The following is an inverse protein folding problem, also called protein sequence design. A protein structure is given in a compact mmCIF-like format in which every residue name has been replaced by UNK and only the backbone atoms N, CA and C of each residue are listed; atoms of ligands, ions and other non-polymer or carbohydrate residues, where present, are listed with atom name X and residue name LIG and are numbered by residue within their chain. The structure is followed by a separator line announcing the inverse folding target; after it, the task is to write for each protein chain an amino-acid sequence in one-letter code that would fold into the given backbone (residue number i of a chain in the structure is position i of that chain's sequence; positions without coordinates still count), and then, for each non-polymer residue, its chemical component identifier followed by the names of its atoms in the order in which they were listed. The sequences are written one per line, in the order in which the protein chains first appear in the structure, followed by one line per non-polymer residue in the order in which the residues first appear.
data_IF_401399180288
#
_entry.id   IF_401399180288
#
_cell.length_a   1.000
_cell.length_b   1.000
_cell.length_c   1.000
_cell.angle_alpha   90.00
_cell.angle_beta   90.00
_cell.angle_gamma   90.00
#
_symmetry.space_group_name_H-M   'P 1'
#
loop_
_entity.id
_entity.type
_entity.pdbx_description
1 polymer ?
#
# COMPACT_ATOMS: atom_id res chain seq x y z
N UNK A 1 -26.29 57.53 -44.22
CA UNK A 1 -25.12 56.64 -44.08
C UNK A 1 -24.81 55.98 -42.92
N UNK A 2 -25.82 54.77 -42.99
CA UNK A 2 -25.49 53.99 -41.76
C UNK A 2 -25.29 52.46 -41.72
N UNK A 3 -24.07 52.43 -41.96
CA UNK A 3 -23.36 50.97 -42.34
C UNK A 3 -22.70 50.75 -41.02
N UNK A 4 -22.74 49.20 -40.56
CA UNK A 4 -22.32 48.44 -39.64
C UNK A 4 -21.74 48.57 -38.64
N UNK A 5 -22.77 48.22 -37.31
CA UNK A 5 -22.78 47.97 -36.14
C UNK A 5 -23.33 46.24 -35.86
N UNK A 6 -23.62 45.92 -36.70
CA UNK A 6 -24.27 44.48 -36.63
C UNK A 6 -23.16 43.55 -36.49
N UNK A 7 -22.48 43.75 -37.74
CA UNK A 7 -21.08 42.33 -37.51
C UNK A 7 -20.17 42.18 -36.12
N UNK A 8 -19.90 43.38 -35.43
CA UNK A 8 -19.04 43.30 -34.51
C UNK A 8 -19.82 42.29 -33.17
N UNK A 9 -20.84 42.63 -32.81
CA UNK A 9 -21.30 41.97 -31.58
C UNK A 9 -21.59 40.32 -32.07
N UNK A 10 -21.93 39.99 -33.23
CA UNK A 10 -21.39 38.22 -33.57
C UNK A 10 -20.58 37.46 -33.98
N UNK A 11 -19.29 38.66 -33.95
CA UNK A 11 -18.33 37.81 -33.87
C UNK A 11 -17.65 37.71 -32.37
N UNK A 12 -17.90 39.10 -31.57
CA UNK A 12 -17.54 38.72 -30.18
C UNK A 12 -18.34 37.29 -29.30
N UNK A 13 -19.49 37.33 -29.76
CA UNK A 13 -20.30 35.99 -29.20
C UNK A 13 -19.45 34.89 -29.84
N UNK A 14 -18.93 34.51 -30.70
CA UNK A 14 -18.62 33.52 -31.02
C UNK A 14 -17.13 33.17 -30.77
N UNK A 15 -16.43 34.37 -29.94
CA UNK A 15 -15.30 33.74 -29.84
C UNK A 15 -15.55 33.65 -27.89
N UNK A 16 -16.09 34.47 -27.65
CA UNK A 16 -16.57 34.15 -26.02
C UNK A 16 -17.06 33.01 -25.76
N UNK A 17 -17.81 32.08 -26.80
CA UNK A 17 -18.17 30.95 -26.47
C UNK A 17 -16.84 29.53 -26.59
N UNK A 18 -16.45 30.59 -27.71
CA UNK A 18 -14.96 29.34 -27.74
C UNK A 18 -13.95 29.29 -26.70
N UNK A 19 -13.72 30.20 -26.45
CA UNK A 19 -12.87 30.53 -25.22
C UNK A 19 -13.24 29.75 -23.83
N UNK A 20 -14.57 29.73 -23.64
CA UNK A 20 -15.58 29.05 -22.57
C UNK A 20 -14.98 27.58 -22.84
N UNK A 21 -15.49 27.13 -23.67
CA UNK A 21 -15.61 25.57 -24.09
C UNK A 21 -14.36 24.53 -24.06
N UNK A 22 -13.29 25.97 -24.58
CA UNK A 22 -11.71 25.41 -24.17
C UNK A 22 -11.38 25.43 -22.56
N UNK A 23 -11.81 26.75 -21.85
CA UNK A 23 -11.68 26.59 -20.42
C UNK A 23 -12.23 25.53 -19.88
N UNK A 24 -13.20 25.05 -20.41
CA UNK A 24 -14.43 24.20 -19.36
C UNK A 24 -13.80 22.84 -19.78
N UNK A 25 -13.14 22.44 -21.04
CA UNK A 25 -12.16 21.05 -21.21
C UNK A 25 -11.09 21.26 -21.17
N UNK A 26 -10.54 22.21 -20.19
CA UNK A 26 -9.20 22.17 -19.22
C UNK A 26 -9.35 21.58 -17.96
N UNK A 27 -10.59 22.18 -17.58
CA UNK A 27 -10.85 21.74 -15.94
C UNK A 27 -11.15 20.30 -15.75
N UNK A 28 -11.99 19.71 -17.01
CA UNK A 28 -12.17 18.85 -17.06
C UNK A 28 -11.31 17.56 -16.68
N UNK A 29 -10.00 18.12 -17.74
CA UNK A 29 -8.93 17.50 -18.09
C UNK A 29 -7.98 17.41 -16.87
N UNK A 30 -7.57 18.57 -16.50
CA UNK A 30 -7.05 18.42 -15.07
C UNK A 30 -7.07 17.83 -13.59
N UNK A 31 -8.86 18.26 -13.51
CA UNK A 31 -9.18 17.28 -12.69
C UNK A 31 -10.00 15.98 -12.29
N UNK A 32 -9.82 15.54 -13.94
CA UNK A 32 -9.17 13.94 -13.95
C UNK A 32 -8.25 13.13 -14.28
N UNK A 33 -7.19 14.25 -14.23
CA UNK A 33 -5.90 13.54 -14.03
C UNK A 33 -5.08 13.48 -12.90
N UNK A 34 -5.97 14.79 -11.95
CA UNK A 34 -5.45 15.07 -10.46
C UNK A 34 -6.42 13.73 -9.31
N UNK A 35 -6.97 13.32 -10.21
CA UNK A 35 -7.79 12.72 -9.04
C UNK A 35 -7.81 11.34 -9.87
N UNK A 36 -7.12 11.12 -10.92
CA UNK A 36 -6.48 9.41 -11.21
C UNK A 36 -5.05 9.53 -10.31
N UNK A 37 -4.20 10.39 -10.29
CA UNK A 37 -2.86 10.38 -9.82
C UNK A 37 -2.96 10.34 -8.30
N UNK A 38 -4.07 11.04 -7.14
CA UNK A 38 -4.47 10.47 -6.41
C UNK A 38 -5.06 9.08 -5.59
N UNK A 39 -5.88 8.94 -6.59
CA UNK A 39 -6.31 7.61 -6.51
C UNK A 39 -5.42 6.53 -6.62
N UNK A 40 -4.10 6.54 -7.51
CA UNK A 40 -2.80 5.50 -7.43
C UNK A 40 -2.05 5.95 -6.35
N UNK A 41 -2.33 7.46 -5.92
CA UNK A 41 -0.98 7.27 -4.65
C UNK A 41 -1.70 6.65 -3.66
N UNK A 42 -3.31 6.51 -3.28
CA UNK A 42 -3.84 5.82 -2.20
C UNK A 42 -3.69 4.56 -2.12
N UNK A 43 -3.73 3.78 -3.59
CA UNK A 43 -3.68 2.27 -3.51
C UNK A 43 -2.24 1.53 -2.72
N UNK A 44 -2.41 0.69 -2.22
CA UNK A 44 -1.38 0.13 -1.27
C UNK A 44 -0.44 -0.83 -2.88
N UNK A 45 0.78 -0.40 -2.51
CA UNK A 45 1.61 -1.06 -3.30
C UNK A 45 1.59 -2.26 -3.72
N UNK A 46 1.94 -3.14 -5.10
CA UNK A 46 1.57 -4.41 -5.49
C UNK A 46 2.76 -5.29 -5.24
N UNK A 47 2.61 -6.47 -4.26
CA UNK A 47 4.07 -6.97 -4.01
C UNK A 47 3.75 -8.14 -5.32
N UNK A 48 5.09 -8.94 -5.54
CA UNK A 48 4.95 -10.16 -6.45
C UNK A 48 4.30 -11.00 -5.28
N UNK A 49 3.98 -12.14 -6.46
CA UNK A 49 4.09 -13.78 -5.87
C UNK A 49 5.01 -14.74 -5.06
N UNK A 50 6.23 -13.71 -5.10
CA UNK A 50 7.68 -14.20 -5.02
C UNK A 50 7.73 -13.57 -3.24
N UNK A 51 7.60 -12.37 -3.25
CA UNK A 51 7.25 -11.53 -1.97
C UNK A 51 5.89 -11.96 -1.19
N UNK A 52 5.00 -12.09 -1.46
CA UNK A 52 3.95 -12.61 -0.90
C UNK A 52 4.23 -14.19 -0.28
N UNK A 53 4.63 -15.18 -1.31
CA UNK A 53 5.61 -16.54 -0.67
C UNK A 53 6.39 -16.63 0.78
N UNK A 54 7.56 -15.48 0.08
CA UNK A 54 7.96 -15.21 1.51
C UNK A 54 7.55 -14.65 2.44
N UNK A 55 6.66 -13.74 2.35
CA UNK A 55 6.08 -13.39 3.91
C UNK A 55 5.48 -14.18 4.24
N UNK A 56 4.58 -14.90 3.32
CA UNK A 56 4.15 -16.55 4.65
C UNK A 56 4.83 -17.41 4.90
N UNK A 57 6.03 -17.18 4.64
CA UNK A 57 7.01 -18.72 5.24
C UNK A 57 7.73 -17.42 6.27
N UNK A 58 7.85 -16.76 6.47
CA UNK A 58 8.24 -15.72 7.65
C UNK A 58 7.18 -15.75 8.75
N UNK A 59 6.28 -15.99 8.43
CA UNK A 59 4.89 -15.76 9.03
C UNK A 59 4.86 -17.14 9.96
N UNK A 60 5.09 -18.71 9.08
CA UNK A 60 4.88 -19.73 9.46
C UNK A 60 6.50 -20.30 10.40
N UNK A 61 7.19 -19.61 9.80
CA UNK A 61 8.68 -19.82 10.38
C UNK A 61 8.60 -19.14 12.18
N UNK A 62 7.92 -17.99 12.23
CA UNK A 62 7.51 -17.64 13.49
C UNK A 62 6.45 -18.09 14.29
N UNK A 63 5.91 -18.98 13.86
CA UNK A 63 5.32 -20.35 14.83
C UNK A 63 5.80 -20.87 15.34
N UNK A 64 7.18 -21.88 15.00
CA UNK A 64 7.70 -22.18 15.27
C UNK A 64 8.71 -22.19 16.56
N UNK A 65 8.98 -20.80 16.77
CA UNK A 65 9.79 -20.51 17.67
C UNK A 65 9.99 -20.73 18.94
N UNK A 66 10.92 -21.33 19.49
CA UNK A 66 11.15 -22.07 20.73
C UNK A 66 11.24 -20.47 21.60
N UNK A 67 11.11 -21.24 23.33
CA UNK A 67 11.65 -19.99 23.96
C UNK A 67 13.22 -19.43 24.23
N UNK A 68 13.97 -20.32 23.44
CA UNK A 68 15.40 -20.17 23.15
C UNK A 68 15.80 -18.78 22.85
N UNK A 69 16.17 -18.14 24.02
CA UNK A 69 16.45 -16.55 23.44
C UNK A 69 17.56 -16.28 22.30
N UNK A 70 18.74 -17.07 22.30
CA UNK A 70 19.85 -17.34 21.04
C UNK A 70 19.25 -17.66 19.82
N UNK A 71 18.42 -18.76 20.34
CA UNK A 71 17.64 -19.27 18.45
C UNK A 71 16.93 -17.91 17.82
N UNK A 72 16.26 -17.40 18.91
CA UNK A 72 15.03 -16.21 18.40
C UNK A 72 15.27 -15.38 17.68
N UNK A 73 17.07 -14.71 18.54
CA UNK A 73 17.82 -13.80 18.06
C UNK A 73 18.45 -14.40 17.04
N UNK A 74 18.83 -15.49 16.78
CA UNK A 74 19.12 -15.86 15.09
C UNK A 74 18.08 -16.16 14.26
N UNK A 75 17.01 -16.42 14.37
CA UNK A 75 16.16 -16.25 13.42
C UNK A 75 15.45 -14.92 13.38
N UNK A 76 15.39 -13.68 13.88
CA UNK A 76 15.48 -12.45 13.99
C UNK A 76 16.46 -11.82 13.08
N UNK A 77 17.50 -11.96 12.57
CA UNK A 77 18.50 -11.89 12.23
C UNK A 77 18.26 -12.26 10.54
N UNK A 78 18.24 -14.06 10.60
CA UNK A 78 17.86 -14.43 9.20
C UNK A 78 17.09 -14.00 8.55
N UNK A 79 15.40 -13.89 9.11
CA UNK A 79 14.33 -13.17 8.92
C UNK A 79 14.41 -11.99 8.02
N UNK A 80 15.22 -10.82 8.96
CA UNK A 80 15.52 -9.62 8.49
C UNK A 80 16.77 -9.44 7.26
N UNK A 81 16.91 -10.39 7.35
CA UNK A 81 18.40 -10.33 6.37
C UNK A 81 17.85 -10.94 4.85
N UNK A 82 17.19 -11.99 4.86
CA UNK A 82 16.39 -12.50 4.02
C UNK A 82 14.90 -11.73 3.44
N UNK A 83 14.09 -10.82 4.24
CA UNK A 83 13.51 -9.72 4.07
C UNK A 83 14.00 -9.04 3.00
N UNK A 84 15.34 -8.08 3.86
CA UNK A 84 15.72 -7.16 2.89
C UNK A 84 16.52 -7.60 1.68
N UNK A 85 17.13 -8.47 1.27
CA UNK A 85 17.69 -9.20 0.40
C UNK A 85 16.47 -9.97 -0.66
N UNK A 86 15.78 -10.03 -0.56
CA UNK A 86 14.39 -10.86 -1.49
C UNK A 86 13.28 -10.27 -1.95
N UNK A 87 12.50 -9.87 -0.48
CA UNK A 87 11.28 -8.98 -0.68
C UNK A 87 11.47 -7.37 -1.43
N UNK A 88 11.37 -7.17 -2.12
CA UNK A 88 11.10 -5.96 -3.62
C UNK A 88 10.03 -4.96 -2.61
N UNK A 89 9.04 -5.29 -2.77
CA UNK A 89 7.79 -4.60 -2.15
C UNK A 89 7.94 -4.49 -0.65
N UNK A 90 8.68 -2.89 0.20
CA UNK A 90 9.03 -2.51 1.17
C UNK A 90 8.24 -2.34 1.98
N UNK A 91 6.88 -1.54 1.31
CA UNK A 91 5.64 -1.94 2.54
C UNK A 91 5.10 -2.97 2.75
N UNK A 92 4.71 -4.29 2.54
CA UNK A 92 4.70 -5.28 2.81
C UNK A 92 6.07 -5.97 3.30
N UNK A 93 7.53 -5.56 3.30
CA UNK A 93 8.10 -5.95 4.18
C UNK A 93 8.26 -5.34 5.35
N UNK A 94 8.01 -4.15 5.70
CA UNK A 94 7.64 -3.41 6.60
C UNK A 94 6.22 -4.33 7.89
N UNK A 95 5.28 -4.54 7.21
CA UNK A 95 4.41 -4.84 7.59
C UNK A 95 4.54 -6.64 8.47
N UNK A 96 5.44 -7.28 7.50
CA UNK A 96 6.11 -9.04 7.82
C UNK A 96 7.03 -8.49 9.07
N UNK A 97 8.32 -7.54 9.02
CA UNK A 97 8.52 -6.99 10.10
C UNK A 97 7.93 -6.66 11.63
N UNK A 98 6.95 -6.01 11.61
CA UNK A 98 6.29 -5.85 12.87
C UNK A 98 5.67 -6.97 13.34
N UNK A 99 5.33 -8.40 12.28
CA UNK A 99 4.59 -9.59 13.20
C UNK A 99 5.80 -10.34 13.58
N UNK A 100 7.03 -10.12 13.16
CA UNK A 100 8.16 -11.00 13.53
C UNK A 100 8.61 -10.04 14.81
N UNK A 101 9.10 -8.76 14.92
CA UNK A 101 9.13 -8.03 16.05
C UNK A 101 7.99 -9.18 17.11
N UNK A 102 7.03 -8.72 16.83
CA UNK A 102 5.71 -9.17 18.02
C UNK A 102 6.28 -10.66 18.40
N UNK A 103 6.44 -11.61 17.47
CA UNK A 103 6.53 -12.94 17.95
C UNK A 103 8.06 -13.22 18.45
N UNK A 104 8.93 -12.18 18.22
CA UNK A 104 9.79 -13.04 19.11
C UNK A 104 9.94 -12.05 20.64
N UNK A 105 9.17 -10.99 20.40
CA UNK A 105 9.52 -10.47 21.47
C UNK A 105 8.39 -11.65 22.78
N UNK A 106 7.32 -12.25 21.99
CA UNK A 106 6.69 -12.87 22.83
C UNK A 106 7.51 -14.16 22.84
N UNK A 107 8.24 -14.84 21.92
CA UNK A 107 9.03 -16.33 22.14
C UNK A 107 10.13 -15.69 23.35
N UNK A 108 10.71 -14.29 23.42
CA UNK A 108 11.78 -14.50 24.70
C UNK A 108 10.68 -14.09 25.90
N UNK A 109 9.41 -14.06 26.11
CA UNK A 109 9.06 -13.64 26.93
C UNK A 109 9.24 -11.92 27.68
N UNK A 110 9.05 -10.94 26.65
CA UNK A 110 9.70 -9.85 26.67
C UNK A 110 8.18 -9.16 26.14
N UNK A 111 8.01 -8.25 26.92
CA UNK A 111 7.16 -7.66 26.36
C UNK A 111 5.18 -8.00 26.03
N UNK A 112 4.84 -7.23 26.45
CA UNK A 112 2.83 -7.63 26.19
C UNK A 112 2.51 -8.09 24.72
N UNK A 113 1.68 -9.24 24.05
CA UNK A 113 1.66 -10.30 22.90
C UNK A 113 0.27 -8.83 22.41
N UNK A 114 0.69 -9.05 21.20
CA UNK A 114 -0.38 -7.99 20.53
C UNK A 114 -2.17 -8.69 21.14
N UNK A 115 -2.85 -7.61 20.67
CA UNK A 115 -4.50 -8.13 21.29
C UNK A 115 -4.69 -8.99 19.30
N UNK A 116 -5.97 -9.83 19.46
CA UNK A 116 -6.14 -10.44 18.34
C UNK A 116 -5.99 -9.55 17.11
N UNK A 117 -6.88 -8.32 17.63
CA UNK A 117 -7.50 -7.31 16.93
C UNK A 117 -6.25 -6.40 16.12
N UNK A 118 -4.90 -6.43 16.62
CA UNK A 118 -3.77 -6.07 16.21
C UNK A 118 -3.35 -6.51 15.02
N UNK A 119 -3.76 -8.12 15.23
CA UNK A 119 -2.64 -8.98 14.43
C UNK A 119 -3.72 -8.90 13.53
N UNK A 120 -5.10 -9.11 13.24
CA UNK A 120 -5.87 -9.07 12.26
C UNK A 120 -5.79 -7.94 11.51
N UNK A 121 -5.81 -6.62 12.41
CA UNK A 121 -5.54 -4.99 11.21
C UNK A 121 -4.15 -5.40 10.36
N UNK A 122 -2.69 -6.40 11.37
CA UNK A 122 -1.94 -6.47 10.43
C UNK A 122 -2.12 -7.35 9.19
N UNK A 123 -2.87 -8.29 9.54
CA UNK A 123 -3.20 -9.09 8.13
C UNK A 123 -4.29 -8.60 7.24
N UNK A 124 -4.90 -7.73 7.64
CA UNK A 124 -6.16 -7.34 6.53
C UNK A 124 -4.83 -6.13 5.39
N UNK A 125 -3.60 -5.20 6.52
CA UNK A 125 -2.87 -4.43 5.44
C UNK A 125 -1.83 -5.40 4.94
N UNK A 126 -1.51 -6.24 5.15
CA UNK A 126 -0.85 -6.72 4.48
C UNK A 126 -0.87 -7.45 3.70
N UNK A 127 -2.15 -8.04 3.52
CA UNK A 127 -3.05 -8.74 2.34
C UNK A 127 -3.32 -7.93 1.15
N UNK A 128 -3.70 -6.82 1.47
CA UNK A 128 -3.98 -5.94 0.72
C UNK A 128 -2.63 -5.38 0.04
N UNK A 129 -1.74 -5.77 0.09
CA UNK A 129 -0.08 -5.62 -0.79
C UNK A 129 -0.13 -6.81 -1.85
N UNK A 130 -0.74 -8.00 -1.11
CA UNK A 130 -0.85 -9.46 -2.14
C UNK A 130 -1.84 -9.86 -3.00
N UNK A 131 -3.26 -8.80 -3.39
CA UNK A 131 -4.13 -8.79 -3.91
C UNK A 131 -3.79 -9.18 -5.47
N UNK A 132 -2.95 -8.37 -6.09
CA UNK A 132 -3.15 -8.78 -7.23
C UNK A 132 -1.97 -9.73 -8.15
N UNK A 133 -1.29 -9.98 -6.88
CA UNK A 133 -0.40 -11.57 -6.54
C UNK A 133 -1.93 -12.76 -6.64
N UNK A 134 -2.92 -12.53 -6.53
CA UNK A 134 -3.70 -13.87 -6.11
C UNK A 134 -3.23 -14.57 -4.85
N UNK A 135 -2.72 -13.86 -3.86
CA UNK A 135 -2.49 -14.70 -2.51
C UNK A 135 -2.48 -13.86 -1.92
N UNK A 136 -3.22 -14.92 -0.59
CA UNK A 136 -3.72 -14.59 1.14
C UNK A 136 -2.80 -15.13 1.71
N UNK A 137 -2.34 -14.06 2.50
CA UNK A 137 -1.72 -14.12 3.72
C UNK A 137 -2.35 -14.50 5.23
N UNK A 138 -1.83 -15.62 5.78
CA UNK A 138 -2.56 -16.05 6.81
C UNK A 138 -1.88 -15.46 8.20
N UNK A 139 -2.29 -14.39 8.96
CA UNK A 139 -1.08 -14.35 10.02
C UNK A 139 -1.73 -14.86 11.39
N UNK A 140 -1.12 -15.64 12.18
CA UNK A 140 -2.09 -16.18 12.84
C UNK A 140 -2.35 -15.46 14.40
N UNK A 141 -2.67 -15.30 15.27
CA UNK A 141 -2.83 -14.95 16.77
C UNK A 141 -1.61 -15.36 17.31
N UNK A 142 -0.77 -14.20 18.25
CA UNK A 142 0.49 -14.55 18.60
C UNK A 142 0.40 -15.04 20.15
N UNK A 143 0.42 -16.16 19.87
CA UNK A 143 0.11 -16.91 21.53
C UNK A 143 0.98 -16.11 22.56
N UNK A 144 0.42 -16.18 23.64
CA UNK A 144 0.89 -16.02 25.18
C UNK A 144 1.30 -17.07 25.65
#
# INVERSE_FOLDING_TARGET
MAVSASSRKKNQKKKAIIFGAVAAAFLVAVSAAGGYWLYERKQPSQASKADCALAQRIVDGAQELSHDKAAVDEWEKNTRQLRRSQMKDGYLGFRIAQYELWAALQAKGEGKPPADQQVKELADKANRHCVDAGVTLTLPPIAS
#
